data_IF_917356967066
#
_entry.id   IF_917356967066
#
_cell.length_a   1.000
_cell.length_b   1.000
_cell.length_c   1.000
_cell.angle_alpha   90.00
_cell.angle_beta   90.00
_cell.angle_gamma   90.00
#
_symmetry.space_group_name_H-M   'P 1'
#
loop_
_entity.id
_entity.type
_entity.pdbx_description
1 polymer ?
#
# COMPACT_ATOMS: atom_id res chain seq x y z
N UNK A 1 40.39 -16.32 -16.25
CA UNK A 1 39.59 -15.34 -15.32
C UNK A 1 38.49 -14.57 -16.11
N UNK A 2 38.61 -14.06 -16.96
CA UNK A 2 37.67 -13.62 -18.28
C UNK A 2 36.51 -14.20 -18.56
N UNK A 3 37.19 -15.14 -18.84
CA UNK A 3 35.86 -16.31 -19.44
C UNK A 3 34.89 -16.60 -18.54
N UNK A 4 35.82 -17.23 -17.33
CA UNK A 4 34.75 -17.51 -15.88
C UNK A 4 33.80 -16.20 -15.43
N UNK A 5 34.35 -15.10 -15.67
CA UNK A 5 33.37 -14.20 -15.16
C UNK A 5 32.24 -14.41 -16.22
N UNK A 6 32.69 -14.56 -17.60
CA UNK A 6 31.51 -14.31 -18.51
C UNK A 6 30.61 -15.36 -18.31
N UNK A 7 30.89 -16.23 -18.17
CA UNK A 7 30.12 -17.68 -17.43
C UNK A 7 29.33 -17.52 -15.85
N UNK A 8 29.73 -16.38 -15.30
CA UNK A 8 28.88 -16.27 -13.98
C UNK A 8 28.18 -15.25 -14.35
N UNK A 9 28.03 -14.46 -15.33
CA UNK A 9 27.34 -13.40 -15.74
C UNK A 9 25.71 -14.47 -16.83
N UNK A 10 26.18 -15.23 -17.39
CA UNK A 10 25.41 -15.92 -18.00
C UNK A 10 24.57 -17.33 -17.35
N UNK A 11 25.16 -17.79 -16.41
CA UNK A 11 24.37 -18.81 -15.17
C UNK A 11 23.56 -18.05 -14.08
N UNK A 12 23.46 -16.44 -14.26
CA UNK A 12 22.85 -15.64 -13.73
C UNK A 12 21.36 -15.11 -14.60
N UNK A 13 21.38 -15.55 -15.52
CA UNK A 13 19.96 -15.16 -16.36
C UNK A 13 18.42 -15.63 -15.61
N UNK A 14 18.21 -15.44 -14.60
CA UNK A 14 17.32 -15.24 -14.32
C UNK A 14 17.30 -13.19 -14.47
N UNK A 15 16.29 -13.49 -15.83
CA UNK A 15 16.05 -12.21 -16.27
C UNK A 15 15.25 -11.04 -15.05
N UNK A 16 15.97 -10.58 -14.43
CA UNK A 16 15.58 -9.12 -13.52
C UNK A 16 14.11 -8.63 -13.67
N UNK A 17 12.64 -8.68 -13.31
CA UNK A 17 11.76 -7.79 -13.68
C UNK A 17 12.35 -6.26 -14.08
N UNK A 18 11.63 -6.18 -14.91
CA UNK A 18 11.79 -4.79 -15.64
C UNK A 18 12.02 -3.77 -15.14
N UNK A 19 10.78 -4.13 -14.12
CA UNK A 19 10.76 -2.32 -13.15
C UNK A 19 12.00 -2.91 -11.84
N UNK A 20 12.64 -3.53 -11.65
CA UNK A 20 13.76 -3.73 -11.17
C UNK A 20 14.60 -3.40 -12.35
N UNK A 21 15.24 -3.86 -12.86
CA UNK A 21 16.71 -3.15 -14.20
C UNK A 21 16.24 -1.94 -14.18
N UNK A 22 14.87 -1.20 -14.26
CA UNK A 22 14.67 0.56 -14.28
C UNK A 22 15.12 1.06 -13.77
N UNK A 23 14.85 0.42 -11.99
CA UNK A 23 15.31 1.26 -10.38
C UNK A 23 17.05 0.97 -10.48
N UNK A 24 17.45 0.07 -11.42
CA UNK A 24 18.72 -0.03 -11.03
C UNK A 24 19.62 0.96 -11.39
N UNK A 25 19.24 1.00 -12.84
CA UNK A 25 19.65 1.69 -13.59
C UNK A 25 19.54 2.97 -13.38
N UNK A 26 17.99 3.63 -12.59
CA UNK A 26 17.79 4.57 -12.13
C UNK A 26 18.99 5.43 -11.26
N UNK A 27 19.29 4.23 -9.89
CA UNK A 27 20.07 4.10 -8.75
C UNK A 27 21.95 5.03 -9.45
N UNK A 28 22.06 3.61 -10.48
CA UNK A 28 23.19 3.75 -11.48
C UNK A 28 23.18 5.06 -11.49
N UNK A 29 22.64 5.90 -12.69
CA UNK A 29 22.58 7.11 -13.10
C UNK A 29 23.02 8.24 -12.09
N UNK A 30 22.13 7.72 -10.97
CA UNK A 30 21.91 8.62 -9.79
C UNK A 30 23.47 8.94 -9.02
N UNK A 31 24.30 7.82 -9.06
CA UNK A 31 25.56 7.80 -8.46
C UNK A 31 26.56 8.35 -9.79
N UNK A 32 26.55 8.19 -10.69
CA UNK A 32 27.24 8.71 -12.27
C UNK A 32 27.39 10.51 -11.96
N UNK A 33 25.83 10.27 -12.15
CA UNK A 33 25.70 12.20 -11.81
C UNK A 33 26.13 13.01 -10.86
N UNK A 34 26.44 12.13 -9.51
CA UNK A 34 26.93 12.61 -8.26
C UNK A 34 28.58 12.93 -8.85
N UNK A 35 28.99 11.58 -9.26
CA UNK A 35 30.65 11.88 -9.67
C UNK A 35 30.91 12.39 -10.43
N UNK A 36 29.94 13.23 -11.58
CA UNK A 36 30.36 14.64 -12.40
C UNK A 36 30.19 15.65 -11.43
N UNK A 37 29.02 15.59 -10.55
CA UNK A 37 29.35 17.19 -9.82
C UNK A 37 29.93 16.88 -8.46
N UNK A 38 31.29 16.06 -8.05
CA UNK A 38 32.13 16.02 -7.69
C UNK A 38 33.71 15.86 -7.99
N UNK A 39 33.73 15.95 -9.57
CA UNK A 39 34.54 16.12 -10.91
C UNK A 39 35.35 15.06 -10.79
N UNK A 40 35.11 13.60 -10.10
CA UNK A 40 35.82 12.66 -10.24
C UNK A 40 35.33 11.85 -11.96
N UNK A 41 34.30 11.90 -12.57
CA UNK A 41 34.59 11.81 -14.11
C UNK A 41 33.90 12.63 -14.65
N UNK A 42 34.15 13.44 -15.86
CA UNK A 42 33.86 14.70 -16.73
C UNK A 42 32.30 14.81 -17.21
N UNK A 43 32.16 13.09 -17.51
CA UNK A 43 30.38 13.18 -18.11
C UNK A 43 30.23 11.68 -17.63
N UNK A 44 28.76 11.67 -17.23
CA UNK A 44 28.30 10.37 -16.84
C UNK A 44 27.90 9.70 -18.44
N UNK A 45 28.67 8.34 -18.20
CA UNK A 45 28.64 7.34 -19.54
C UNK A 45 27.06 6.74 -19.50
N UNK A 46 26.47 6.66 -19.11
CA UNK A 46 24.86 6.09 -19.23
C UNK A 46 24.46 7.60 -20.38
N UNK A 47 25.08 8.82 -20.43
CA UNK A 47 23.93 10.15 -21.87
C UNK A 47 23.97 8.96 -22.71
N UNK A 48 25.48 8.12 -23.15
CA UNK A 48 25.40 7.05 -24.25
C UNK A 48 24.37 6.15 -24.36
N UNK A 49 24.16 5.71 -23.34
CA UNK A 49 22.86 4.87 -24.09
C UNK A 49 21.52 5.56 -24.34
N UNK A 50 20.43 4.76 -25.64
CA UNK A 50 19.76 5.31 -26.04
C UNK A 50 19.04 5.42 -25.51
N UNK A 51 17.54 5.71 -25.28
CA UNK A 51 16.45 5.94 -24.64
C UNK A 51 15.46 4.36 -25.17
N UNK A 52 15.55 3.93 -26.59
CA UNK A 52 15.08 2.73 -26.83
C UNK A 52 16.04 1.43 -25.88
N UNK A 53 16.91 1.34 -25.83
CA UNK A 53 17.50 0.64 -24.61
C UNK A 53 17.50 0.29 -23.45
N UNK A 54 16.79 1.64 -22.66
CA UNK A 54 16.34 1.65 -21.14
C UNK A 54 15.13 0.90 -21.21
N UNK A 55 15.40 0.02 -20.29
CA UNK A 55 13.92 -0.47 -19.51
C UNK A 55 12.95 0.47 -18.88
N UNK A 56 11.86 0.35 -19.68
CA UNK A 56 10.99 1.18 -19.52
C UNK A 56 9.90 0.97 -18.24
N UNK A 57 9.48 1.54 -16.59
CA UNK A 57 9.24 0.96 -16.10
C UNK A 57 7.44 0.91 -16.28
N UNK A 58 7.25 -0.47 -16.12
CA UNK A 58 5.35 -1.14 -16.39
C UNK A 58 5.08 -0.83 -14.95
N UNK A 59 3.53 -0.16 -15.45
CA UNK A 59 2.54 0.24 -14.54
C UNK A 59 2.10 -1.45 -14.37
N UNK A 60 2.03 -1.42 -13.12
CA UNK A 60 1.86 -3.43 -12.24
C UNK A 60 0.14 -2.42 -12.10
N UNK A 61 -0.73 -3.32 -12.58
CA UNK A 61 -1.79 -3.07 -11.75
C UNK A 61 -1.89 -3.98 -10.47
N UNK A 62 -2.51 -3.31 -9.45
CA UNK A 62 -2.49 -3.52 -7.86
C UNK A 62 -3.66 -4.02 -7.59
N UNK A 63 -3.84 -5.77 -6.89
CA UNK A 63 -4.50 -6.11 -6.40
C UNK A 63 -5.46 -5.58 -4.92
N UNK A 64 -6.50 -5.33 -5.60
CA UNK A 64 -7.19 -4.79 -4.03
C UNK A 64 -8.28 -5.93 -3.95
N UNK A 65 -9.43 -5.87 -2.76
CA UNK A 65 -10.08 -6.85 -2.57
C UNK A 65 -11.53 -6.25 -2.80
N UNK A 66 -12.41 -6.73 -3.66
CA UNK A 66 -13.61 -6.14 -3.77
C UNK A 66 -14.33 -6.55 -2.49
N UNK A 67 -15.60 -5.62 -2.35
CA UNK A 67 -16.59 -5.91 -1.70
C UNK A 67 -17.08 -7.27 -1.04
N UNK A 68 -17.42 -7.81 -1.99
CA UNK A 68 -17.40 -9.42 -1.98
C UNK A 68 -16.66 -10.22 -1.47
N UNK A 69 -15.44 -9.85 -2.13
CA UNK A 69 -14.13 -10.65 -1.71
C UNK A 69 -13.65 -10.93 -0.35
N UNK A 70 -13.92 -8.94 0.36
CA UNK A 70 -13.63 -8.54 1.82
C UNK A 70 -14.82 -9.31 2.76
N UNK A 71 -15.85 -9.13 2.05
CA UNK A 71 -16.92 -9.93 2.88
C UNK A 71 -16.50 -11.36 3.33
N UNK A 72 -16.50 -12.21 2.04
CA UNK A 72 -16.12 -13.23 2.17
C UNK A 72 -14.95 -13.81 2.66
N UNK A 73 -13.77 -12.72 3.00
CA UNK A 73 -12.99 -12.93 4.03
C UNK A 73 -12.95 -12.57 5.26
N UNK A 74 -14.14 -11.98 5.55
CA UNK A 74 -14.44 -11.20 6.95
C UNK A 74 -14.58 -12.66 7.65
N UNK A 75 -15.67 -13.72 6.89
CA UNK A 75 -16.55 -14.51 7.26
C UNK A 75 -15.65 -15.69 7.52
N UNK A 76 -14.65 -15.55 6.73
CA UNK A 76 -13.75 -16.83 6.75
C UNK A 76 -12.99 -17.31 8.34
N UNK A 77 -13.25 -17.89 8.87
CA UNK A 77 -12.39 -18.17 10.03
C UNK A 77 -10.71 -18.62 9.97
N UNK A 78 -9.94 -17.64 10.92
CA UNK A 78 -8.76 -17.43 10.75
C UNK A 78 -7.90 -17.47 12.24
N UNK A 79 -6.81 -18.97 12.44
CA UNK A 79 -6.63 -18.89 13.66
C UNK A 79 -5.42 -17.89 14.45
N UNK A 80 -5.28 -17.14 13.49
CA UNK A 80 -4.25 -15.91 13.85
C UNK A 80 -5.39 -15.02 13.53
N UNK A 81 -6.34 -14.96 15.17
CA UNK A 81 -6.77 -13.68 15.14
C UNK A 81 -6.36 -12.18 15.18
N UNK A 82 -4.65 -12.24 15.91
CA UNK A 82 -4.48 -10.51 15.20
C UNK A 82 -4.07 -10.65 14.51
N UNK A 83 -3.46 -10.90 13.50
CA UNK A 83 -3.17 -10.61 12.16
C UNK A 83 -4.55 -10.38 11.16
N UNK A 84 -5.55 -11.44 11.70
CA UNK A 84 -7.10 -11.01 10.66
C UNK A 84 -7.33 -9.60 11.81
N UNK A 85 -7.59 -9.45 12.73
CA UNK A 85 -7.70 -8.18 13.18
C UNK A 85 -7.12 -6.99 12.21
N UNK A 86 -5.61 -6.64 12.60
CA UNK A 86 -5.01 -6.05 11.83
C UNK A 86 -5.28 -5.56 10.59
N UNK A 87 -5.12 -6.84 9.96
CA UNK A 87 -5.43 -6.66 8.32
C UNK A 87 -6.82 -6.11 7.98
N UNK A 88 -8.13 -6.47 8.73
CA UNK A 88 -9.33 -5.71 8.43
C UNK A 88 -9.58 -4.61 8.81
N UNK A 89 -8.75 -4.36 10.19
CA UNK A 89 -8.11 -3.02 10.76
C UNK A 89 -7.75 -2.08 9.31
N UNK A 90 -6.73 -2.62 8.82
CA UNK A 90 -6.49 -1.73 7.74
C UNK A 90 -6.80 -1.52 6.43
N UNK A 91 -8.14 -2.35 5.83
CA UNK A 91 -8.81 -2.40 4.93
C UNK A 91 -9.89 -0.98 5.21
N UNK A 92 -10.36 -0.63 6.53
CA UNK A 92 -11.05 -0.22 7.30
C UNK A 92 -10.63 1.50 7.50
N UNK A 93 -9.56 1.85 7.61
CA UNK A 93 -8.02 2.78 8.39
C UNK A 93 -7.38 3.23 6.89
N UNK A 94 -7.18 2.04 5.92
CA UNK A 94 -6.12 2.47 5.28
C UNK A 94 -4.46 2.62 5.60
N UNK A 95 -4.24 2.06 7.06
CA UNK A 95 -2.73 2.64 7.63
C UNK A 95 -1.92 1.41 7.09
N UNK A 96 -0.81 1.63 6.84
CA UNK A 96 0.34 1.14 6.04
C UNK A 96 0.68 0.16 7.68
N UNK A 97 1.31 -1.14 6.97
CA UNK A 97 1.56 -2.24 8.17
C UNK A 97 2.11 -1.37 9.22
N UNK A 98 3.81 -1.09 8.63
CA UNK A 98 4.58 -0.11 9.67
C UNK A 98 3.38 0.79 10.31
N UNK A 99 2.73 1.54 10.11
CA UNK A 99 1.73 2.26 11.17
C UNK A 99 1.32 1.82 11.84
N UNK A 100 0.32 0.13 11.28
CA UNK A 100 -0.25 -0.90 12.70
C UNK A 100 0.40 -1.35 13.86
N UNK A 101 1.93 -1.39 13.30
CA UNK A 101 2.64 -2.19 14.09
C UNK A 101 3.01 -0.88 15.61
N UNK A 102 3.32 0.40 14.59
CA UNK A 102 3.64 0.91 15.94
C UNK A 102 2.23 1.91 16.56
N UNK A 103 0.79 1.81 16.65
CA UNK A 103 0.15 2.19 16.77
C UNK A 103 -0.28 1.81 17.71
N UNK A 104 -0.95 3.24 18.99
CA UNK A 104 -0.83 2.81 20.66
C UNK A 104 -2.78 3.56 20.74
N UNK A 105 -2.67 3.10 21.96
CA UNK A 105 -3.94 3.15 22.64
C UNK A 105 -4.12 4.45 22.49
N UNK A 106 -3.27 5.16 22.82
CA UNK A 106 -2.94 6.91 22.60
C UNK A 106 -3.31 7.62 21.42
N UNK A 107 -3.17 6.90 20.54
CA UNK A 107 -3.81 7.43 19.28
C UNK A 107 -5.07 7.34 18.69
N UNK A 108 -5.73 6.84 19.45
CA UNK A 108 -7.35 6.61 19.45
C UNK A 108 -7.79 7.46 20.59
N UNK A 109 -8.67 8.39 19.95
CA UNK A 109 -9.47 9.23 21.12
C UNK A 109 -10.89 9.21 20.66
N UNK A 110 -11.62 9.18 21.78
CA UNK A 110 -13.11 9.12 21.39
C UNK A 110 -13.30 10.25 22.04
N UNK A 111 -14.29 11.15 21.12
CA UNK A 111 -14.95 11.77 21.24
C UNK A 111 -16.13 12.21 22.45
N UNK A 112 -16.96 13.33 22.51
CA UNK A 112 -18.22 13.57 23.33
C UNK A 112 -19.06 12.82 22.67
N UNK A 113 -19.25 12.43 21.68
CA UNK A 113 -20.59 11.66 20.92
C UNK A 113 -20.42 10.37 20.94
N UNK A 114 -18.96 9.37 21.27
CA UNK A 114 -18.29 8.23 21.27
C UNK A 114 -17.65 7.76 19.74
N UNK A 115 -17.90 8.92 19.06
CA UNK A 115 -16.75 8.91 17.68
C UNK A 115 -15.39 8.58 18.22
N UNK A 116 -14.75 7.92 17.56
CA UNK A 116 -13.47 7.46 17.53
C UNK A 116 -12.34 8.45 16.13
N UNK A 117 -11.51 8.68 16.64
CA UNK A 117 -10.25 9.49 15.81
C UNK A 117 -9.06 8.92 16.21
N UNK A 118 -8.64 8.62 14.98
CA UNK A 118 -7.37 8.26 15.21
C UNK A 118 -6.03 8.92 14.59
N UNK A 119 -5.48 9.56 15.50
CA UNK A 119 -4.00 10.84 15.44
C UNK A 119 -2.91 9.84 14.93
N UNK A 120 -2.12 9.89 14.29
CA UNK A 120 -0.90 9.45 14.24
C UNK A 120 0.26 10.18 13.06
N UNK A 121 1.36 10.08 13.49
CA UNK A 121 2.35 10.54 12.27
C UNK A 121 3.28 9.03 11.86
N UNK A 122 2.68 9.30 10.58
CA UNK A 122 2.77 8.18 10.00
C UNK A 122 4.41 7.46 9.63
N UNK A 123 4.92 6.47 9.87
CA UNK A 123 6.19 5.95 9.50
C UNK A 123 6.74 6.01 8.48
N UNK A 124 6.60 6.46 7.76
CA UNK A 124 7.52 6.15 5.81
C UNK A 124 7.26 7.31 5.41
N UNK A 125 6.67 8.40 5.47
CA UNK A 125 5.99 9.85 5.04
C UNK A 125 6.45 10.90 5.79
N UNK A 126 6.09 10.68 7.45
CA UNK A 126 6.35 11.45 8.32
C UNK A 126 5.38 13.12 8.58
N UNK A 127 4.24 12.18 7.62
CA UNK A 127 2.70 13.15 7.78
C UNK A 127 1.69 13.03 8.87
N UNK A 128 1.75 13.80 9.39
CA UNK A 128 0.45 13.34 10.37
C UNK A 128 -0.60 13.47 10.26
N UNK A 129 -2.03 12.35 9.97
CA UNK A 129 -2.85 12.01 9.59
C UNK A 129 -3.54 11.89 10.93
N UNK A 130 -4.78 12.55 10.53
CA UNK A 130 -6.55 12.30 11.97
C UNK A 130 -7.42 11.95 10.77
N UNK A 131 -7.59 10.37 11.07
CA UNK A 131 -8.43 9.92 10.64
C UNK A 131 -10.31 9.26 11.32
N UNK A 132 -10.76 9.96 11.33
CA UNK A 132 -12.50 9.66 11.73
C UNK A 132 -12.40 7.84 11.68
N UNK A 133 -12.36 6.86 12.63
CA UNK A 133 -12.65 5.63 12.25
C UNK A 133 -13.87 5.23 12.60
N UNK A 134 -14.57 4.71 11.55
CA UNK A 134 -15.80 4.17 11.16
C UNK A 134 -15.94 2.55 12.22
N UNK A 135 -17.32 2.27 12.70
CA UNK A 135 -17.96 1.36 13.17
C UNK A 135 -17.31 -0.03 12.89
N UNK A 136 -16.73 -0.14 11.50
CA UNK A 136 -16.94 -1.65 10.91
C UNK A 136 -15.02 -1.70 11.41
N UNK A 137 -13.96 -0.50 11.68
CA UNK A 137 -12.88 -0.25 11.76
C UNK A 137 -12.88 -0.98 13.39
N UNK A 138 -13.76 -0.14 14.34
CA UNK A 138 -13.33 -0.24 15.87
C UNK A 138 -13.45 -1.66 15.78
N UNK A 139 -14.48 -2.65 15.28
CA UNK A 139 -14.77 -4.11 15.76
C UNK A 139 -13.73 -4.63 15.68
N UNK A 140 -12.89 -4.32 14.58
CA UNK A 140 -11.29 -4.72 14.48
C UNK A 140 -10.21 -4.69 15.64
N UNK A 141 -10.36 -3.75 16.33
CA UNK A 141 -9.31 -3.23 17.42
C UNK A 141 -9.67 -4.39 18.54
N UNK A 142 -8.45 -4.84 18.81
CA UNK A 142 -8.45 -6.14 19.72
C UNK A 142 -8.83 -4.80 21.04
N UNK A 143 -9.41 -6.35 22.15
CA UNK A 143 -10.01 -5.70 23.46
C UNK A 143 -8.46 -5.02 24.31
N UNK A 144 -8.73 -4.06 24.28
CA UNK A 144 -7.76 -3.12 25.63
C UNK A 144 -7.42 -3.62 26.64
N UNK A 145 -8.79 -4.00 27.85
CA UNK A 145 -8.65 -4.86 28.83
C UNK A 145 -7.99 -3.75 29.48
N UNK A 146 -6.65 -3.95 29.96
CA UNK A 146 -6.77 -2.88 31.26
C UNK A 146 -4.93 -2.05 30.71
N UNK A 147 -4.90 -2.46 29.18
CA UNK A 147 -3.66 -1.87 28.67
C UNK A 147 -3.52 -0.35 29.08
N UNK A 148 -2.42 -0.27 29.27
CA UNK A 148 -2.13 1.20 29.14
C UNK A 148 -2.19 1.97 27.99
N UNK A 149 -2.58 3.60 28.06
CA UNK A 149 -2.50 4.02 26.75
C UNK A 149 -1.28 3.87 25.67
N UNK A 150 -0.07 4.00 26.61
CA UNK A 150 1.28 3.83 25.63
C UNK A 150 1.71 2.63 25.57
N UNK A 151 0.41 1.39 25.52
CA UNK A 151 1.15 0.29 24.75
C UNK A 151 0.12 0.37 23.08
N UNK A 152 0.67 -1.11 22.69
CA UNK A 152 0.95 -1.12 21.09
C UNK A 152 -0.39 -1.64 21.23
N UNK A 153 -1.48 -1.08 20.86
CA UNK A 153 -2.93 -1.98 20.24
C UNK A 153 -2.73 -3.34 19.39
N UNK A 154 -1.42 -3.51 18.44
CA UNK A 154 -1.33 -4.44 17.31
C UNK A 154 -0.28 -5.66 18.47
N UNK A 155 -0.03 -5.45 19.45
CA UNK A 155 1.03 -6.00 20.23
C UNK A 155 1.37 -7.21 20.03
N UNK A 156 2.52 -7.93 19.40
CA UNK A 156 3.03 -9.16 18.87
C UNK A 156 2.82 -9.52 17.69
N UNK A 157 2.20 -8.37 16.75
CA UNK A 157 1.96 -8.29 15.30
C UNK A 157 3.64 -8.84 14.53
N UNK A 158 3.63 -9.48 13.93
CA UNK A 158 4.53 -9.95 13.19
C UNK A 158 5.01 -9.07 12.46
N UNK A 159 6.33 -9.67 11.85
CA UNK A 159 6.94 -8.75 10.66
C UNK A 159 6.28 -8.37 9.30
N UNK A 160 6.27 -7.63 8.30
CA UNK A 160 5.39 -7.74 7.07
C UNK A 160 5.83 -8.95 6.14
N UNK A 161 6.96 -9.42 6.08
CA UNK A 161 7.33 -10.71 5.47
C UNK A 161 6.50 -12.06 5.93
N UNK A 162 6.50 -11.89 7.38
CA UNK A 162 5.85 -13.28 8.02
C UNK A 162 4.32 -13.11 7.27
N UNK A 163 4.10 -12.06 7.74
CA UNK A 163 2.33 -11.60 7.73
C UNK A 163 1.99 -11.72 6.64
N UNK A 164 2.35 -11.18 5.48
CA UNK A 164 2.24 -11.77 4.47
C UNK A 164 2.44 -13.35 3.67
N UNK A 165 3.06 -13.95 4.72
CA UNK A 165 2.82 -15.92 4.06
C UNK A 165 1.79 -16.03 4.85
N UNK A 166 1.85 -15.39 6.26
CA UNK A 166 -0.16 -16.14 6.56
C UNK A 166 -0.96 -15.54 6.42
N UNK A 167 -0.73 -14.61 5.76
CA UNK A 167 -2.03 -14.03 4.98
C UNK A 167 -2.41 -14.54 3.93
N UNK A 168 -1.72 -15.45 2.91
CA UNK A 168 -1.80 -15.70 1.74
C UNK A 168 -2.53 -17.49 2.00
N UNK A 169 -2.41 -17.76 3.50
CA UNK A 169 -3.22 -19.11 3.60
C UNK A 169 -4.46 -18.92 3.50
N UNK A 170 -4.82 -17.91 4.37
CA UNK A 170 -6.17 -17.16 4.67
C UNK A 170 -6.71 -16.63 3.57
N UNK A 171 -6.39 -16.07 2.30
CA UNK A 171 -7.00 -15.65 1.72
C UNK A 171 -7.69 -16.36 0.52
N UNK A 172 -6.14 -18.04 0.68
CA UNK A 172 -6.24 -19.05 0.02
C UNK A 172 -8.18 -20.29 0.73
N UNK A 173 -7.64 -19.85 1.97
CA UNK A 173 -8.71 -20.43 2.25
C UNK A 173 -10.18 -19.92 2.10
N UNK A 174 -10.32 -18.35 1.67
CA UNK A 174 -11.64 -18.22 1.61
C UNK A 174 -11.86 -17.96 -0.14
N UNK A 175 -11.13 -18.89 -0.70
CA UNK A 175 -11.27 -18.84 -1.97
C UNK A 175 -10.77 -17.72 -3.10
N UNK A 176 -10.18 -17.03 -2.53
CA UNK A 176 -9.86 -16.06 -3.43
C UNK A 176 -8.07 -16.18 -4.22
N UNK A 177 -8.47 -16.12 -5.49
CA UNK A 177 -7.36 -16.25 -6.43
C UNK A 177 -6.20 -14.73 -6.50
N UNK A 178 -6.38 -13.88 -5.91
CA UNK A 178 -5.98 -12.66 -6.19
C UNK A 178 -4.28 -12.79 -5.24
N UNK A 179 -3.57 -12.36 -5.33
CA UNK A 179 -2.03 -11.91 -4.51
C UNK A 179 -2.40 -10.95 -3.69
N UNK A 180 -2.88 -11.66 -2.04
CA UNK A 180 -2.88 -10.68 -1.17
C UNK A 180 -1.89 -10.26 -0.13
N UNK A 181 -0.93 -8.92 -0.60
CA UNK A 181 -0.06 -8.75 0.38
C UNK A 181 -1.29 -8.00 1.72
N UNK A 182 -0.32 -7.28 2.81
CA UNK A 182 -0.75 -6.49 4.10
C UNK A 182 -1.08 -5.04 3.43
N UNK A 183 0.08 -4.66 2.20
CA UNK A 183 0.16 -3.20 1.34
C UNK A 183 -1.55 -3.94 0.60
N UNK A 184 -1.98 -4.87 0.15
CA UNK A 184 -3.49 -4.92 -0.29
C UNK A 184 -4.08 -4.22 0.32
N UNK A 185 -4.64 -4.52 1.55
CA UNK A 185 -5.72 -3.60 2.72
C UNK A 185 -6.23 -2.19 2.61
N UNK A 186 -4.83 -1.52 2.17
CA UNK A 186 -4.71 0.24 1.65
C UNK A 186 -5.13 0.06 0.71
N UNK A 187 -4.81 -0.38 -0.85
CA UNK A 187 -5.65 -0.83 -2.06
C UNK A 187 -6.93 -1.08 -1.68
N UNK A 188 -7.55 -1.73 -0.79
CA UNK A 188 -8.97 -2.17 -0.58
C UNK A 188 -9.36 -0.70 -0.14
N UNK A 189 -8.84 -0.52 0.60
CA UNK A 189 -9.54 0.83 1.56
C UNK A 189 -9.55 2.07 0.36
N UNK A 190 -8.82 2.47 -0.48
CA UNK A 190 -8.74 3.60 -1.61
C UNK A 190 -9.37 2.79 -2.15
N UNK A 191 -9.69 1.77 -2.80
CA UNK A 191 -10.65 1.57 -3.79
C UNK A 191 -12.19 1.49 -3.49
N UNK A 192 -12.11 1.07 -2.34
CA UNK A 192 -13.93 1.09 -1.89
C UNK A 192 -14.46 2.50 -1.39
N UNK A 193 -13.79 3.57 -1.00
CA UNK A 193 -13.32 4.65 -0.81
C UNK A 193 -14.37 5.30 -1.86
N UNK A 194 -13.50 5.13 -3.06
CA UNK A 194 -13.67 5.52 -4.59
C UNK A 194 -15.03 4.82 -5.15
N UNK A 195 -15.32 4.01 -4.97
CA UNK A 195 -16.49 2.95 -5.23
C UNK A 195 -17.80 3.75 -4.43
N UNK A 196 -17.46 3.70 -3.43
CA UNK A 196 -18.51 5.17 -2.23
C UNK A 196 -18.97 6.32 -3.04
N UNK A 197 -17.88 6.41 -3.95
CA UNK A 197 -18.48 7.62 -4.79
C UNK A 197 -17.45 9.36 -3.73
N UNK A 198 -16.88 8.65 -2.84
CA UNK A 198 -15.61 10.10 -2.13
C UNK A 198 -14.55 9.98 -3.41
N UNK A 199 -13.88 11.01 -3.88
CA UNK A 199 -13.44 12.00 -4.33
C UNK A 199 -12.03 11.91 -4.54
N UNK A 200 -11.32 11.63 -5.26
CA UNK A 200 -9.93 11.31 -5.71
C UNK A 200 -9.10 12.12 -5.02
N UNK A 201 -8.96 13.26 -4.43
CA UNK A 201 -8.82 14.56 -3.61
C UNK A 201 -8.29 13.85 -2.01
N UNK A 202 -9.67 13.57 -1.58
CA UNK A 202 -10.07 12.91 -0.38
C UNK A 202 -9.35 11.65 0.45
N UNK A 203 -10.03 11.00 -0.28
CA UNK A 203 -8.81 9.58 -0.80
C UNK A 203 -7.56 9.68 -0.97
N UNK A 204 -6.74 10.68 -1.14
CA UNK A 204 -5.50 10.58 -0.78
C UNK A 204 -5.23 11.42 0.22
N UNK A 205 -5.89 12.17 0.39
CA UNK A 205 -5.37 12.79 2.12
C UNK A 205 -6.02 11.85 3.18
N UNK A 206 -7.08 10.97 3.13
CA UNK A 206 -7.06 9.79 3.71
C UNK A 206 -6.13 8.86 4.21
N UNK A 207 -5.43 8.52 3.15
CA UNK A 207 -4.17 8.04 3.17
C UNK A 207 -2.77 8.93 3.30
N UNK A 208 -2.90 9.87 3.58
CA UNK A 208 -2.05 10.57 4.01
C UNK A 208 -0.73 10.65 2.89
N UNK A 209 -0.99 10.81 1.38
CA UNK A 209 -0.70 10.35 0.46
C UNK A 209 0.16 12.10 0.26
N UNK A 210 1.31 12.35 0.34
CA UNK A 210 2.16 13.74 -0.34
C UNK A 210 2.34 14.61 -1.48
N UNK A 211 1.37 12.99 -1.79
CA UNK A 211 1.60 13.52 -3.89
C UNK A 211 0.40 12.56 -4.19
N UNK A 212 -0.55 13.50 -4.74
CA UNK A 212 -1.97 12.54 -5.39
C UNK A 212 -1.97 12.08 -6.41
N UNK A 213 -0.60 11.96 -7.19
CA UNK A 213 -0.13 11.06 -8.24
C UNK A 213 0.16 9.56 -7.85
N UNK A 214 0.17 9.56 -6.18
CA UNK A 214 0.55 8.19 -5.92
C UNK A 214 -1.17 7.25 -5.95
N UNK A 215 -2.02 8.20 -5.77
CA UNK A 215 -3.81 8.11 -5.80
C UNK A 215 -3.89 8.05 -7.10
N UNK A 216 -3.49 7.92 -8.08
CA UNK A 216 -3.48 8.33 -9.57
C UNK A 216 -3.81 6.86 -9.90
N UNK A 217 -3.13 5.91 -9.44
CA UNK A 217 -3.07 4.20 -10.12
C UNK A 217 -4.29 3.89 -9.95
N UNK A 218 -5.40 4.73 -9.38
CA UNK A 218 -7.10 4.57 -9.12
C UNK A 218 -7.93 4.86 -10.32
N UNK A 219 -7.28 5.67 -10.85
CA UNK A 219 -8.13 6.75 -12.05
C UNK A 219 -8.42 5.67 -12.24
N UNK A 220 -9.22 4.77 -13.52
CA UNK A 220 -9.42 3.72 -14.03
C UNK A 220 -10.88 3.69 -13.17
N UNK A 221 -11.12 3.34 -11.77
CA UNK A 221 -12.46 3.54 -11.04
C UNK A 221 -13.42 5.10 -11.11
N UNK A 222 -12.32 5.87 -10.82
CA UNK A 222 -12.75 7.25 -10.64
C UNK A 222 -13.14 8.11 -12.41
N UNK A 223 -13.08 6.80 -13.46
CA UNK A 223 -13.78 6.91 -14.93
C UNK A 223 -14.92 6.32 -15.08
N UNK A 224 -14.64 5.11 -14.27
CA UNK A 224 -16.09 4.44 -13.95
C UNK A 224 -17.23 5.17 -13.32
N UNK A 225 -16.71 5.90 -12.98
CA UNK A 225 -17.59 6.48 -11.27
C UNK A 225 -18.45 7.69 -12.21
N UNK A 226 -17.87 8.61 -13.30
CA UNK A 226 -17.59 9.64 -13.93
C UNK A 226 -18.95 9.18 -15.24
N UNK A 227 -18.64 7.90 -15.70
CA UNK A 227 -19.59 7.50 -16.53
C UNK A 227 -20.97 7.43 -15.38
N UNK A 228 -21.09 7.18 -14.51
CA UNK A 228 -22.18 6.65 -14.07
C UNK A 228 -22.70 7.58 -13.48
N UNK A 229 -21.88 9.04 -13.02
CA UNK A 229 -22.59 10.41 -12.42
C UNK A 229 -23.17 11.11 -13.87
N UNK A 230 -23.03 11.04 -15.07
CA UNK A 230 -23.11 11.39 -16.48
C UNK A 230 -24.47 10.66 -16.69
N UNK A 231 -24.59 9.46 -16.49
CA UNK A 231 -26.04 8.64 -16.75
C UNK A 231 -27.18 9.03 -15.85
N UNK A 232 -27.04 9.77 -14.76
CA UNK A 232 -27.54 10.63 -13.89
C UNK A 232 -28.26 11.97 -14.18
N UNK A 233 -27.30 12.24 -14.94
CA UNK A 233 -28.53 13.70 -15.41
C UNK A 233 -29.68 13.35 -15.74
N UNK A 234 -30.75 13.97 -15.67
CA UNK A 234 -32.14 13.92 -15.90
C UNK A 234 -32.34 14.38 -17.37
N UNK A 235 -33.06 13.81 -17.96
CA UNK A 235 -33.70 14.14 -19.43
C UNK A 235 -34.53 15.34 -19.26
N UNK A 236 -34.06 16.84 -20.04
CA UNK A 236 -34.86 17.58 -19.44
C UNK A 236 -35.79 17.91 -20.69
N UNK A 237 -35.84 17.34 -21.69
CA UNK A 237 -36.53 17.41 -23.30
C UNK A 237 -38.32 16.61 -22.62
#
# INVERSE_FOLDING_TARGET
IRRQRQMCIRDREKTLHVNTQFYYLKTLRYCLNRAVSEDYITVNPMNKIKNEDKPKRNRTERDYLTIKELTRLVHTPFYNTLLRKAFLFSCFCGLRHCDIIALRWEDIRYDENGNALLSIIQKKTKEAISLPLCSEAIKHLPDRGNAPETEKVFAGLVSLGRSNVILHKWVEQAGISKHVTFHTARHTHATMMLTLGVDLYTVSKLLGHTNIQTTQIYAKLVDESKKKAIDLIPNIS
#
